data_IF_725146777155
#
_entry.id   IF_725146777155
#
_cell.length_a   1.000
_cell.length_b   1.000
_cell.length_c   1.000
_cell.angle_alpha   90.00
_cell.angle_beta   90.00
_cell.angle_gamma   90.00
#
_symmetry.space_group_name_H-M   'P 1'
#
loop_
_entity.id
_entity.type
_entity.pdbx_description
1 polymer ?
#
# COMPACT_ATOMS: atom_id res chain seq x y z
N UNK A 1 21.18 -77.16 26.16
CA UNK A 1 22.31 -78.15 26.27
C UNK A 1 23.47 -77.97 24.65
N UNK A 2 24.34 -78.08 25.10
CA UNK A 2 25.45 -77.70 23.86
C UNK A 2 25.50 -78.19 22.92
N UNK A 3 25.18 -79.45 22.97
CA UNK A 3 25.22 -80.35 22.01
C UNK A 3 23.64 -80.44 20.84
N UNK A 4 22.09 -79.68 21.20
CA UNK A 4 21.19 -79.91 20.78
C UNK A 4 21.65 -78.03 19.61
N UNK A 5 22.30 -77.47 20.04
CA UNK A 5 22.78 -76.16 19.28
C UNK A 5 23.79 -77.17 18.33
N UNK A 6 24.27 -77.75 18.52
CA UNK A 6 25.87 -78.46 17.47
C UNK A 6 24.91 -78.99 16.42
N UNK A 7 24.39 -80.61 16.71
CA UNK A 7 23.13 -81.37 16.11
C UNK A 7 22.22 -79.88 15.00
N UNK A 8 21.65 -79.03 15.45
CA UNK A 8 20.85 -78.10 14.46
C UNK A 8 21.48 -77.49 13.78
N UNK A 9 22.89 -77.14 13.59
CA UNK A 9 23.78 -76.64 13.29
C UNK A 9 24.16 -77.40 12.17
N UNK A 10 24.70 -78.57 12.23
CA UNK A 10 25.00 -79.99 11.24
C UNK A 10 24.14 -80.23 10.16
N UNK A 11 22.80 -79.90 10.96
CA UNK A 11 21.20 -80.13 9.99
C UNK A 11 21.25 -78.97 9.02
N UNK A 12 21.32 -78.08 9.67
CA UNK A 12 21.08 -76.69 8.56
C UNK A 12 22.74 -76.91 7.34
N UNK A 13 23.70 -76.93 8.05
CA UNK A 13 24.81 -76.99 6.90
C UNK A 13 23.95 -78.43 6.08
N UNK A 14 24.03 -79.34 6.18
CA UNK A 14 23.75 -80.31 5.28
C UNK A 14 22.58 -79.68 4.11
N UNK A 15 21.82 -79.16 5.28
CA UNK A 15 20.40 -78.92 4.29
C UNK A 15 21.16 -77.56 3.32
N UNK A 16 21.76 -76.77 3.28
CA UNK A 16 22.83 -75.39 2.68
C UNK A 16 23.62 -75.80 1.73
N UNK A 17 24.33 -77.21 1.88
CA UNK A 17 24.77 -78.06 1.02
C UNK A 17 23.90 -78.82 0.07
N UNK A 18 22.89 -79.10 0.67
CA UNK A 18 22.13 -80.33 -0.56
C UNK A 18 21.40 -78.68 -1.48
N UNK A 19 21.53 -77.62 -1.25
CA UNK A 19 20.71 -76.59 -1.40
C UNK A 19 21.46 -75.70 -2.90
N UNK A 20 20.61 -75.28 -4.01
CA UNK A 20 21.31 -74.96 -5.18
C UNK A 20 20.49 -73.34 -5.68
N UNK A 21 20.67 -72.35 -5.47
CA UNK A 21 19.84 -70.94 -5.67
C UNK A 21 21.11 -70.72 -6.85
N UNK A 22 20.24 -70.30 -7.93
CA UNK A 22 20.57 -69.65 -9.43
C UNK A 22 20.26 -69.41 -9.69
N UNK A 23 20.53 -67.89 -10.02
CA UNK A 23 20.03 -66.92 -11.43
C UNK A 23 19.87 -67.30 -12.49
N UNK A 24 18.59 -67.30 -13.43
CA UNK A 24 18.80 -67.91 -14.60
C UNK A 24 18.64 -66.53 -15.06
N UNK A 25 19.83 -67.07 -16.27
CA UNK A 25 20.52 -65.79 -17.31
C UNK A 25 19.52 -64.94 -18.15
N UNK A 26 19.55 -63.92 -18.39
CA UNK A 26 18.73 -62.78 -19.32
C UNK A 26 17.00 -63.18 -18.55
N UNK A 27 16.81 -63.46 -17.45
CA UNK A 27 15.11 -63.42 -16.45
C UNK A 27 15.45 -62.93 -15.84
N UNK A 28 14.20 -62.30 -14.74
CA UNK A 28 14.13 -61.81 -13.36
C UNK A 28 13.61 -63.62 -12.33
N UNK A 29 13.81 -64.48 -13.03
CA UNK A 29 13.96 -66.09 -12.64
C UNK A 29 14.39 -66.02 -11.90
N UNK A 30 14.87 -66.60 -10.52
CA UNK A 30 15.36 -67.80 -9.76
C UNK A 30 15.09 -69.04 -9.57
N UNK A 31 16.09 -69.87 -10.20
CA UNK A 31 15.99 -71.90 -10.24
C UNK A 31 16.21 -71.66 -8.14
N UNK A 32 15.51 -72.62 -8.11
CA UNK A 32 15.65 -73.24 -6.10
C UNK A 32 15.84 -74.36 -6.84
N UNK A 33 16.81 -75.49 -6.64
CA UNK A 33 16.85 -76.84 -6.21
C UNK A 33 17.46 -77.11 -5.24
N UNK A 34 16.74 -78.46 -4.48
CA UNK A 34 17.10 -79.08 -3.21
C UNK A 34 17.17 -80.67 -3.68
N UNK A 35 18.53 -81.22 -3.64
CA UNK A 35 19.10 -82.53 -3.47
C UNK A 35 18.16 -83.69 -2.34
N UNK A 36 17.62 -84.67 -2.24
CA UNK A 36 16.96 -84.96 -1.15
C UNK A 36 16.92 -86.64 -1.30
N UNK A 37 16.90 -87.32 -0.23
CA UNK A 37 16.68 -88.95 -0.33
C UNK A 37 14.90 -89.13 0.06
N UNK A 38 14.35 -88.67 0.69
CA UNK A 38 13.31 -88.31 0.88
C UNK A 38 12.03 -87.33 0.12
N UNK A 39 11.27 -88.00 -0.96
CA UNK A 39 10.94 -86.85 -2.20
C UNK A 39 9.81 -86.36 -1.79
N UNK A 40 9.44 -86.06 -0.27
CA UNK A 40 8.41 -85.32 0.26
C UNK A 40 8.96 -84.33 0.58
N UNK A 41 10.48 -84.05 1.16
CA UNK A 41 11.95 -83.28 1.52
C UNK A 41 12.31 -82.59 0.37
N UNK A 42 12.41 -83.47 -0.66
CA UNK A 42 12.63 -82.44 -1.56
C UNK A 42 11.80 -81.68 -2.53
N UNK A 43 10.35 -81.67 -2.41
CA UNK A 43 9.52 -81.17 -2.94
C UNK A 43 9.31 -79.81 -1.52
N UNK A 44 9.17 -80.08 -0.21
CA UNK A 44 8.91 -79.34 0.48
C UNK A 44 9.79 -78.14 1.12
N UNK A 45 11.35 -78.43 1.09
CA UNK A 45 12.02 -77.57 1.52
C UNK A 45 12.10 -76.12 0.67
N UNK A 46 12.41 -76.57 -1.23
CA UNK A 46 12.53 -75.61 -2.02
C UNK A 46 10.85 -74.73 -2.17
N UNK A 47 9.96 -75.15 -1.91
CA UNK A 47 8.98 -74.56 -1.58
C UNK A 47 8.50 -73.87 -0.88
N UNK A 48 9.29 -74.58 0.29
CA UNK A 48 8.88 -73.74 1.58
C UNK A 48 9.96 -72.26 2.24
N UNK A 49 11.26 -72.36 1.14
CA UNK A 49 11.97 -71.55 1.08
C UNK A 49 11.23 -70.62 -0.03
N UNK A 50 10.61 -70.80 -0.94
CA UNK A 50 10.28 -69.60 -1.77
C UNK A 50 8.94 -69.26 -1.19
N UNK A 51 8.51 -69.62 -0.42
CA UNK A 51 6.90 -68.60 0.61
C UNK A 51 7.34 -67.78 1.30
N UNK A 52 8.63 -68.45 2.29
CA UNK A 52 9.32 -68.34 3.32
C UNK A 52 9.88 -66.13 3.08
N UNK A 53 10.52 -66.53 1.41
CA UNK A 53 11.60 -65.66 0.48
C UNK A 53 10.10 -64.43 0.29
N UNK A 54 9.27 -64.45 -0.47
CA UNK A 54 7.71 -64.02 -0.60
C UNK A 54 7.43 -63.13 0.51
N UNK A 55 6.94 -64.29 1.47
CA UNK A 55 6.67 -63.73 3.18
C UNK A 55 7.63 -62.48 3.21
N UNK A 56 8.64 -62.91 3.82
CA UNK A 56 9.80 -61.85 4.01
C UNK A 56 9.83 -60.55 3.11
N UNK A 57 9.92 -60.69 1.79
CA UNK A 57 9.99 -59.47 0.76
C UNK A 57 8.47 -58.92 0.54
N UNK A 58 7.76 -59.43 1.22
CA UNK A 58 6.35 -58.86 1.46
C UNK A 58 6.39 -57.59 2.83
N UNK A 59 6.57 -58.72 3.80
CA UNK A 59 7.20 -58.17 5.43
C UNK A 59 8.14 -56.49 5.13
N UNK A 60 9.05 -56.93 4.13
CA UNK A 60 9.67 -55.92 4.46
C UNK A 60 9.83 -54.58 3.08
N UNK A 61 8.80 -54.76 2.33
CA UNK A 61 7.74 -53.58 1.97
C UNK A 61 6.44 -52.82 2.80
N UNK A 62 6.41 -53.81 3.61
CA UNK A 62 4.86 -53.37 4.18
C UNK A 62 6.03 -52.71 5.43
N UNK A 63 6.73 -53.15 5.77
CA UNK A 63 7.77 -51.84 7.20
C UNK A 63 8.41 -50.60 6.08
N UNK A 64 9.09 -50.97 5.01
CA UNK A 64 9.13 -49.45 4.32
C UNK A 64 8.06 -48.69 4.06
N UNK A 65 6.95 -49.43 3.63
CA UNK A 65 5.78 -48.46 3.73
C UNK A 65 5.40 -47.59 4.55
N UNK A 66 5.16 -48.29 5.66
CA UNK A 66 4.78 -47.93 7.13
C UNK A 66 5.60 -46.82 8.13
N UNK A 67 6.76 -47.04 7.61
CA UNK A 67 7.86 -45.73 8.11
C UNK A 67 8.00 -44.29 7.00
N UNK A 68 6.95 -44.90 5.90
CA UNK A 68 7.33 -43.84 5.12
C UNK A 68 5.74 -42.88 5.30
N UNK A 69 5.02 -43.84 5.48
CA UNK A 69 3.55 -43.55 5.74
C UNK A 69 3.95 -42.35 7.53
N UNK A 70 4.28 -43.37 8.41
CA UNK A 70 5.23 -42.36 10.00
C UNK A 70 5.30 -41.34 9.48
N UNK A 71 6.73 -41.08 8.56
CA UNK A 71 7.14 -39.91 8.36
C UNK A 71 6.50 -38.88 7.69
N UNK A 72 5.82 -39.00 6.59
CA UNK A 72 4.47 -38.78 6.25
C UNK A 72 3.52 -37.80 7.23
N UNK A 73 2.97 -38.53 8.41
CA UNK A 73 2.18 -37.78 8.97
C UNK A 73 3.18 -37.53 9.73
N UNK A 74 3.70 -37.37 10.80
CA UNK A 74 4.29 -36.49 11.21
C UNK A 74 5.33 -35.10 10.31
N UNK A 75 5.41 -35.29 9.33
CA UNK A 75 5.81 -33.81 8.49
C UNK A 75 4.26 -33.17 7.83
N UNK A 76 2.85 -33.87 8.33
CA UNK A 76 2.37 -32.95 8.07
C UNK A 76 1.35 -32.19 9.37
N UNK A 77 1.82 -33.04 10.10
CA UNK A 77 1.09 -32.20 11.57
C UNK A 77 2.05 -31.12 11.46
N UNK A 78 3.47 -31.37 11.31
CA UNK A 78 4.43 -30.18 11.49
C UNK A 78 4.26 -28.71 10.16
N UNK A 79 3.51 -29.56 8.89
CA UNK A 79 2.91 -28.65 7.88
C UNK A 79 1.62 -27.82 8.59
N UNK A 80 0.51 -28.64 9.18
CA UNK A 80 -0.67 -28.29 9.88
C UNK A 80 -0.76 -27.00 10.74
N UNK A 81 0.21 -27.10 11.56
CA UNK A 81 0.37 -26.40 12.95
C UNK A 81 1.43 -24.84 11.81
N UNK A 82 2.17 -25.17 10.93
CA UNK A 82 2.97 -23.77 10.72
C UNK A 82 1.56 -23.58 9.92
N UNK A 83 1.07 -23.82 8.71
CA UNK A 83 -0.16 -23.58 7.98
C UNK A 83 -1.17 -22.59 9.14
N UNK A 84 -1.67 -23.54 10.22
CA UNK A 84 -2.46 -22.94 11.45
C UNK A 84 -2.16 -21.85 11.94
N UNK A 85 -0.77 -21.84 12.55
CA UNK A 85 -0.10 -20.33 13.04
C UNK A 85 -0.18 -19.04 11.91
N UNK A 86 0.52 -19.21 10.71
CA UNK A 86 0.34 -18.58 9.92
C UNK A 86 -1.34 -17.78 9.56
N UNK A 87 -2.12 -19.01 9.40
CA UNK A 87 -3.65 -18.34 9.37
C UNK A 87 -3.90 -17.13 10.28
N UNK A 88 -3.56 -17.44 11.63
CA UNK A 88 -4.06 -17.14 12.63
C UNK A 88 -3.35 -16.17 12.84
N UNK A 89 -1.91 -15.55 12.13
CA UNK A 89 -1.11 -14.19 12.21
C UNK A 89 -1.90 -13.44 11.46
N UNK A 90 -2.12 -14.03 10.28
CA UNK A 90 -3.00 -13.07 8.79
C UNK A 90 -4.28 -12.67 9.47
N UNK A 91 -5.47 -13.21 10.12
CA UNK A 91 -6.32 -12.88 10.95
C UNK A 91 -6.34 -12.00 11.95
N UNK A 92 -5.73 -11.60 12.76
CA UNK A 92 -4.72 -10.76 14.16
C UNK A 92 -4.62 -9.88 13.60
N UNK A 93 -3.70 -9.73 11.83
CA UNK A 93 -3.42 -8.74 11.76
C UNK A 93 -4.68 -8.01 10.92
N UNK A 94 -5.53 -8.62 10.17
CA UNK A 94 -6.97 -7.93 9.88
C UNK A 94 -7.53 -7.30 10.39
N UNK A 95 -7.50 -8.06 11.59
CA UNK A 95 -8.44 -7.45 12.57
C UNK A 95 -8.01 -6.38 13.54
N UNK A 96 -6.48 -6.48 14.19
CA UNK A 96 -6.02 -5.43 14.88
C UNK A 96 -5.32 -4.54 13.95
N UNK A 97 -5.53 -4.29 12.63
CA UNK A 97 -5.79 -3.10 11.26
C UNK A 97 -7.14 -2.70 10.87
N UNK A 98 -8.13 -3.50 11.16
CA UNK A 98 -9.48 -3.50 10.65
C UNK A 98 -9.36 -3.28 9.18
N UNK A 99 -8.74 -4.20 8.49
CA UNK A 99 -8.58 -4.31 7.04
C UNK A 99 -9.56 -4.71 6.22
N UNK A 100 -10.66 -4.84 6.35
CA UNK A 100 -11.96 -5.06 5.69
C UNK A 100 -12.57 -4.57 4.81
N UNK A 101 -11.97 -3.04 4.55
CA UNK A 101 -12.30 -2.14 3.00
C UNK A 101 -10.78 -1.55 2.92
N UNK A 102 -9.61 -2.19 2.74
CA UNK A 102 -8.84 -1.46 2.64
C UNK A 102 -8.86 -0.90 0.90
N UNK A 103 -9.24 -1.56 0.08
CA UNK A 103 -9.51 -1.07 -1.22
C UNK A 103 -10.23 0.11 -1.87
N UNK A 104 -11.36 0.11 -0.63
CA UNK A 104 -12.15 1.12 -1.05
C UNK A 104 -11.65 2.42 -0.19
N UNK A 105 -10.71 2.85 0.59
CA UNK A 105 -10.44 3.26 2.18
C UNK A 105 -9.26 4.21 0.93
N UNK A 106 -8.69 2.80 0.37
CA UNK A 106 -7.04 3.63 -0.90
C UNK A 106 -7.84 4.88 -2.05
N UNK A 107 -9.12 4.10 -2.68
CA UNK A 107 -9.89 4.39 -3.76
C UNK A 107 -10.32 5.60 -3.26
N UNK A 108 -10.10 5.85 -2.15
CA UNK A 108 -11.43 7.37 -1.59
C UNK A 108 -10.07 8.01 -1.42
N UNK A 109 -8.84 7.74 -0.54
CA UNK A 109 -7.93 8.83 -0.50
C UNK A 109 -7.37 9.29 -2.06
N UNK A 110 -7.02 8.25 -2.93
CA UNK A 110 -6.41 8.93 -3.80
C UNK A 110 -7.39 10.15 -4.81
N UNK A 111 -9.19 9.31 -4.56
CA UNK A 111 -9.65 10.51 -5.21
C UNK A 111 -9.44 12.17 -4.35
N UNK A 112 -9.25 11.96 -3.05
CA UNK A 112 -9.10 13.38 -2.21
C UNK A 112 -8.05 14.32 -2.84
N UNK A 113 -7.05 13.16 -2.74
CA UNK A 113 -5.56 13.29 -3.08
C UNK A 113 -5.57 14.68 -4.66
N UNK A 114 -6.55 14.12 -5.69
CA UNK A 114 -6.62 14.05 -7.37
C UNK A 114 -7.43 15.76 -6.98
N UNK A 115 -8.43 15.50 -6.61
CA UNK A 115 -9.77 16.90 -5.93
C UNK A 115 -8.79 18.12 -5.17
N UNK A 116 -7.72 17.59 -3.88
CA UNK A 116 -7.57 18.42 -2.93
C UNK A 116 -6.00 19.34 -4.15
N UNK A 117 -5.60 18.43 -5.15
CA UNK A 117 -4.38 19.09 -5.89
C UNK A 117 -5.12 19.87 -6.98
N UNK A 118 -6.31 19.71 -7.51
CA UNK A 118 -6.66 20.34 -8.55
C UNK A 118 -6.83 22.04 -7.86
N UNK A 119 -7.81 21.81 -6.59
CA UNK A 119 -8.52 22.98 -5.89
C UNK A 119 -7.10 23.92 -5.21
N UNK A 120 -5.99 22.80 -5.38
CA UNK A 120 -4.44 23.70 -4.89
C UNK A 120 -3.82 24.88 -5.96
N UNK A 121 -4.15 23.82 -6.97
CA UNK A 121 -3.75 24.90 -8.19
C UNK A 121 -4.47 25.99 -8.76
N UNK A 122 -5.64 26.09 -8.47
CA UNK A 122 -6.68 27.17 -8.57
C UNK A 122 -6.34 28.06 -7.69
N UNK A 123 -6.27 27.68 -6.01
CA UNK A 123 -5.73 28.46 -5.28
C UNK A 123 -4.78 29.38 -5.37
N UNK A 124 -3.49 28.36 -6.40
CA UNK A 124 -2.10 29.25 -6.64
C UNK A 124 -2.23 30.01 -7.45
N UNK A 125 -3.19 29.92 -8.66
CA UNK A 125 -3.74 30.83 -9.69
C UNK A 125 -3.73 32.14 -9.46
N UNK A 126 -5.20 32.30 -8.09
CA UNK A 126 -5.90 33.00 -7.21
C UNK A 126 -4.69 34.01 -6.33
N UNK A 127 -4.05 33.33 -5.96
CA UNK A 127 -2.63 33.56 -4.88
C UNK A 127 -1.36 34.09 -6.08
N UNK A 128 -1.03 34.12 -6.82
CA UNK A 128 -0.50 34.68 -8.16
C UNK A 128 -1.23 35.66 -8.47
N UNK A 129 -2.42 36.03 -8.90
CA UNK A 129 -3.33 37.28 -9.16
C UNK A 129 -3.21 38.12 -8.33
N UNK A 130 -3.65 37.95 -7.28
CA UNK A 130 -3.32 39.09 -5.69
C UNK A 130 -2.18 39.16 -5.18
N UNK A 131 -1.10 38.40 -5.53
CA UNK A 131 0.21 38.37 -4.80
C UNK A 131 1.11 39.84 -5.89
N UNK A 132 0.36 39.50 -7.19
CA UNK A 132 0.98 40.89 -8.37
C UNK A 132 0.41 41.99 -7.78
N UNK A 133 -0.65 42.30 -7.53
CA UNK A 133 -1.84 43.22 -6.86
C UNK A 133 -0.87 44.57 -5.84
N UNK A 134 -0.71 42.95 -4.98
CA UNK A 134 -0.15 43.11 -3.32
C UNK A 134 1.26 43.78 -3.42
N UNK A 135 2.23 43.14 -3.99
CA UNK A 135 3.68 43.64 -4.81
C UNK A 135 3.67 45.05 -5.34
N UNK A 136 2.85 45.37 -6.56
CA UNK A 136 2.53 46.89 -6.79
C UNK A 136 2.07 47.88 -5.57
N UNK A 137 1.29 47.58 -4.87
CA UNK A 137 0.72 48.14 -3.65
C UNK A 137 2.20 48.78 -2.73
N UNK A 138 2.89 47.36 -2.30
CA UNK A 138 4.14 47.49 -1.51
C UNK A 138 5.35 48.61 -2.30
N UNK A 139 5.27 48.52 -3.27
CA UNK A 139 6.33 49.11 -4.07
C UNK A 139 5.95 50.93 -3.86
N UNK A 140 4.60 51.24 -3.69
CA UNK A 140 3.99 52.73 -3.85
C UNK A 140 4.21 52.92 -2.22
N UNK A 141 4.43 51.84 -0.99
CA UNK A 141 4.50 52.15 -0.04
C UNK A 141 5.46 53.44 0.87
N UNK A 142 4.31 54.47 1.28
CA UNK A 142 5.30 55.38 1.81
C UNK A 142 4.69 56.47 0.79
N UNK A 143 4.91 56.38 -0.51
CA UNK A 143 4.12 57.82 -1.20
C UNK A 143 2.99 58.12 -1.01
N UNK A 144 2.53 59.32 -1.63
CA UNK A 144 1.25 60.37 -1.84
C UNK A 144 0.11 59.45 -2.03
N UNK A 145 -1.19 59.44 -2.11
CA UNK A 145 -2.32 58.50 -2.37
C UNK A 145 -2.12 58.23 -4.05
N UNK A 146 -1.85 59.63 -4.86
CA UNK A 146 -2.10 60.18 -5.94
C UNK A 146 -1.47 58.59 -6.86
N UNK A 147 -0.04 58.13 -6.21
CA UNK A 147 0.55 57.33 -6.56
C UNK A 147 -0.33 56.30 -6.95
N UNK A 148 -1.06 55.62 -6.02
CA UNK A 148 -1.86 54.26 -5.95
C UNK A 148 -2.73 54.80 -7.09
N UNK A 149 -3.17 55.63 -7.83
CA UNK A 149 -3.84 55.66 -8.76
C UNK A 149 -3.21 54.98 -10.23
N UNK A 150 -2.25 54.66 -10.04
CA UNK A 150 -1.82 54.12 -11.39
C UNK A 150 -1.81 52.43 -11.04
N UNK A 151 -2.40 51.85 -10.02
CA UNK A 151 -2.54 50.60 -9.56
C UNK A 151 -4.01 50.25 -10.52
N UNK A 152 -4.38 49.33 -11.57
CA UNK A 152 -5.60 49.24 -12.56
C UNK A 152 -6.75 49.02 -11.12
N UNK A 153 -6.48 47.57 -10.30
CA UNK A 153 -7.73 47.52 -9.45
C UNK A 153 -8.23 48.34 -8.79
N UNK A 154 -7.38 49.79 -8.56
CA UNK A 154 -7.29 50.94 -7.64
C UNK A 154 -8.05 52.07 -8.85
N UNK A 155 -7.68 52.34 -9.63
CA UNK A 155 -8.51 52.94 -10.29
C UNK A 155 -9.51 52.46 -11.03
N UNK A 156 -9.59 51.53 -11.20
CA UNK A 156 -11.25 51.05 -11.84
C UNK A 156 -12.31 50.45 -10.79
N UNK A 157 -12.07 50.87 -9.82
CA UNK A 157 -12.89 50.94 -8.49
C UNK A 157 -14.06 51.97 -8.56
N UNK A 158 -15.36 51.75 -9.05
CA UNK A 158 -16.02 52.32 -9.26
C UNK A 158 -16.62 53.61 -8.41
N UNK A 159 -16.53 53.50 -7.25
CA UNK A 159 -16.61 54.25 -6.21
C UNK A 159 -15.19 55.46 -6.69
N UNK A 160 -14.29 55.11 -6.45
CA UNK A 160 -12.94 56.00 -6.94
C UNK A 160 -13.20 56.89 -8.02
N UNK A 161 -13.98 55.98 -9.08
CA UNK A 161 -13.79 56.96 -10.45
C UNK A 161 -14.80 57.92 -10.01
N UNK A 162 -16.20 57.71 -9.52
CA UNK A 162 -16.93 58.64 -8.87
C UNK A 162 -16.66 59.64 -8.56
N UNK A 163 -15.17 59.04 -7.33
CA UNK A 163 -15.27 60.29 -6.70
C UNK A 163 -14.26 61.30 -7.49
N UNK A 164 -13.26 60.81 -8.56
CA UNK A 164 -12.61 61.32 -9.29
C UNK A 164 -13.29 62.63 -10.36
N UNK A 165 -14.64 61.78 -10.79
CA UNK A 165 -15.12 62.52 -11.95
C UNK A 165 -15.66 63.57 -10.80
N UNK A 166 -16.13 63.57 -9.66
CA UNK A 166 -16.54 65.01 -8.21
C UNK A 166 -15.64 65.63 -8.32
N UNK A 167 -14.12 65.45 -8.26
CA UNK A 167 -12.88 65.88 -8.18
C UNK A 167 -12.35 67.00 -9.35
N UNK A 168 -13.00 66.72 -10.07
CA UNK A 168 -12.78 67.53 -12.18
C UNK A 168 -13.65 67.99 -11.62
N UNK A 169 -14.86 68.36 -11.11
CA UNK A 169 -15.90 69.20 -11.56
C UNK A 169 -15.71 70.14 -10.37
N UNK A 170 -15.55 70.10 -9.32
CA UNK A 170 -14.78 70.60 -8.31
C UNK A 170 -13.91 71.53 -8.72
N UNK A 171 -12.76 71.07 -9.23
CA UNK A 171 -12.08 71.68 -9.91
C UNK A 171 -11.98 72.60 -10.77
N UNK A 172 -13.16 72.32 -12.00
CA UNK A 172 -13.87 73.16 -12.92
C UNK A 172 -14.28 74.22 -12.52
N UNK A 173 -15.47 74.11 -11.32
CA UNK A 173 -16.28 74.97 -10.74
C UNK A 173 -14.93 76.29 -9.68
N UNK A 174 -13.45 75.77 -9.63
CA UNK A 174 -12.52 76.66 -8.90
C UNK A 174 -12.53 77.60 -10.14
N UNK A 175 -11.75 76.94 -11.16
CA UNK A 175 -11.68 77.98 -12.47
C UNK A 175 -12.37 78.65 -12.54
N UNK A 176 -13.36 78.40 -12.94
CA UNK A 176 -14.79 79.29 -13.36
C UNK A 176 -15.11 80.20 -12.28
N UNK A 177 -15.02 80.07 -10.88
CA UNK A 177 -15.21 81.32 -10.08
C UNK A 177 -14.08 82.38 -9.81
N UNK A 178 -12.47 81.62 -10.45
CA UNK A 178 -11.35 82.37 -10.57
C UNK A 178 -10.94 83.68 -11.26
N UNK A 179 -11.94 83.37 -12.17
CA UNK A 179 -12.02 84.71 -13.87
C UNK A 179 -12.99 85.45 -12.87
N UNK A 180 -13.83 85.01 -12.15
CA UNK A 180 -14.84 86.59 -11.85
C UNK A 180 -14.43 86.69 -10.12
N UNK A 181 -14.03 86.28 -9.56
CA UNK A 181 -13.91 86.09 -8.24
C UNK A 181 -12.40 86.73 -7.89
N UNK A 182 -11.93 87.54 -6.93
CA UNK A 182 -10.78 87.35 -5.93
C UNK A 182 -10.16 86.23 -5.28
N UNK A 183 -9.42 85.49 -4.99
CA UNK A 183 -9.16 84.07 -3.99
C UNK A 183 -9.60 84.09 -2.45
N UNK A 184 -9.62 85.48 -2.07
CA UNK A 184 -10.54 85.63 -0.65
C UNK A 184 -12.43 85.37 -0.59
N UNK A 185 -13.05 85.66 -1.65
CA UNK A 185 -14.08 85.70 -2.29
C UNK A 185 -14.82 84.00 -1.39
N UNK A 186 -15.95 84.69 -0.49
CA UNK A 186 -16.55 83.32 -0.08
C UNK A 186 -17.08 82.38 -0.74
N UNK A 187 -17.32 82.21 -2.09
CA UNK A 187 -17.58 81.14 -2.86
C UNK A 187 -16.31 80.39 -3.49
N UNK A 188 -14.84 81.32 -3.77
CA UNK A 188 -14.05 79.98 -4.19
C UNK A 188 -13.31 79.59 -2.55
N UNK A 189 -13.40 80.21 -1.48
CA UNK A 189 -13.16 79.41 -0.36
C UNK A 189 -14.29 78.05 -0.16
N UNK A 190 -15.53 78.66 -0.39
CA UNK A 190 -16.55 77.25 -0.18
C UNK A 190 -16.13 76.12 -1.22
N UNK A 191 -15.52 76.46 -2.57
CA UNK A 191 -15.69 75.42 -3.84
C UNK A 191 -14.22 74.73 -3.59
N UNK A 192 -12.76 75.55 -2.76
CA UNK A 192 -11.79 74.80 -2.39
C UNK A 192 -11.54 73.76 -1.24
N UNK A 193 -12.43 74.36 -0.18
CA UNK A 193 -12.95 73.25 0.75
C UNK A 193 -13.81 72.07 0.02
N UNK A 194 -14.67 71.97 -1.05
CA UNK A 194 -15.26 71.36 -1.04
C UNK A 194 -14.35 70.31 -2.15
N UNK A 195 -13.24 70.91 -3.32
CA UNK A 195 -12.19 69.87 -3.60
C UNK A 195 -11.41 69.11 -2.62
N UNK A 196 -10.98 70.09 -1.39
CA UNK A 196 -10.56 69.64 -0.46
C UNK A 196 -10.89 68.05 0.08
N UNK A 197 -12.35 68.30 0.48
CA UNK A 197 -12.88 67.00 0.84
C UNK A 197 -12.77 65.98 0.12
N UNK A 198 -13.16 66.01 -1.16
CA UNK A 198 -13.50 65.46 -1.86
C UNK A 198 -11.67 64.16 -2.27
N UNK A 199 -11.04 65.33 -2.17
CA UNK A 199 -9.39 64.83 -2.51
C UNK A 199 -9.67 64.01 -0.67
N UNK A 200 -9.98 64.16 0.28
CA UNK A 200 -9.73 63.80 1.06
C UNK A 200 -10.76 61.84 1.30
N UNK A 201 -11.49 62.32 1.17
CA UNK A 201 -12.77 61.03 0.49
C UNK A 201 -11.70 59.80 -0.33
N UNK A 202 -11.03 60.26 -1.04
CA UNK A 202 -10.68 59.72 -2.36
C UNK A 202 -9.39 59.12 -1.11
N UNK A 203 -8.53 59.52 -1.00
CA UNK A 203 -7.46 58.83 -0.17
C UNK A 203 -7.96 57.98 0.90
N UNK A 204 -9.05 58.14 1.39
CA UNK A 204 -9.88 57.31 2.56
C UNK A 204 -10.28 56.08 2.01
N UNK A 205 -11.00 56.02 0.74
CA UNK A 205 -10.91 55.50 -0.15
C UNK A 205 -9.87 54.15 -0.92
N UNK A 206 -9.32 54.78 -1.04
CA UNK A 206 -8.05 54.38 -1.51
C UNK A 206 -7.20 53.24 -0.51
N UNK A 207 -7.02 53.54 0.24
CA UNK A 207 -6.22 53.42 2.05
C UNK A 207 -7.46 52.30 1.86
N UNK A 208 -8.96 52.11 2.45
CA UNK A 208 -9.57 50.91 2.60
C UNK A 208 -9.09 49.65 0.97
N UNK A 209 -9.02 50.33 -0.49
CA UNK A 209 -8.62 49.57 -0.95
C UNK A 209 -7.57 49.16 -0.98
N UNK A 210 -6.59 49.61 -0.39
CA UNK A 210 -5.28 49.05 -0.17
C UNK A 210 -5.08 47.55 0.54
N UNK A 211 -5.95 47.95 1.98
CA UNK A 211 -6.40 47.20 2.92
C UNK A 211 -6.59 46.04 2.49
N UNK A 212 -8.20 46.23 1.57
CA UNK A 212 -8.67 44.86 1.12
C UNK A 212 -7.34 44.38 0.41
N UNK A 213 -6.83 44.72 -0.54
CA UNK A 213 -5.82 43.95 -1.33
C UNK A 213 -4.75 42.94 -0.33
N UNK A 214 -4.02 43.71 0.54
CA UNK A 214 -3.54 42.96 1.60
C UNK A 214 -4.10 42.18 2.12
N UNK A 215 -5.71 41.98 2.44
CA UNK A 215 -6.12 41.12 3.62
C UNK A 215 -6.71 39.80 2.28
N UNK A 216 -6.67 40.49 1.27
CA UNK A 216 -7.14 38.92 -0.10
C UNK A 216 -5.75 38.16 0.31
N UNK A 217 -4.30 38.87 -0.19
CA UNK A 217 -3.22 37.94 -0.26
C UNK A 217 -3.06 37.38 0.86
N UNK A 218 -3.02 37.86 1.85
CA UNK A 218 -3.32 36.96 3.09
C UNK A 218 -4.28 35.99 3.58
N UNK A 219 -5.15 35.93 3.12
CA UNK A 219 -5.93 35.20 2.77
C UNK A 219 -5.84 33.92 2.24
N UNK A 220 -5.62 34.44 0.62
CA UNK A 220 -5.32 33.74 -0.05
C UNK A 220 -4.11 32.92 0.14
N UNK A 221 -2.80 33.61 0.49
CA UNK A 221 -1.90 32.79 1.14
C UNK A 221 -2.10 31.52 1.98
N UNK A 222 -2.96 31.73 3.03
CA UNK A 222 -3.52 30.75 3.72
C UNK A 222 -4.09 30.08 3.81
N UNK A 223 -4.97 30.08 2.23
CA UNK A 223 -5.83 28.51 1.80
C UNK A 223 -4.68 28.42 0.92
N UNK A 224 -3.84 28.43 0.11
CA UNK A 224 -2.91 27.43 -0.24
C UNK A 224 -2.03 26.59 0.71
N UNK A 225 -1.63 27.53 1.87
CA UNK A 225 -0.89 26.33 2.75
C UNK A 225 -1.61 25.87 3.56
N UNK A 226 -3.03 25.82 3.46
CA UNK A 226 -4.05 25.09 4.15
C UNK A 226 -3.89 23.67 3.29
N UNK A 227 -4.20 24.23 2.24
CA UNK A 227 -4.15 22.84 1.12
C UNK A 227 -3.24 21.99 0.49
N UNK A 228 -2.03 22.62 0.76
CA UNK A 228 -0.47 22.01 1.20
C UNK A 228 -0.81 21.35 2.07
N UNK A 229 -1.04 21.88 3.44
CA UNK A 229 -1.34 20.57 4.52
C UNK A 229 -1.75 19.72 4.41
N UNK A 230 -3.67 19.80 3.73
CA UNK A 230 -4.27 18.40 3.42
C UNK A 230 -3.68 17.39 2.57
N UNK A 231 -2.87 18.20 1.50
CA UNK A 231 -2.58 17.06 0.51
C UNK A 231 -1.52 16.49 1.04
N UNK A 232 -0.66 16.67 1.98
CA UNK A 232 0.88 15.91 2.76
C UNK A 232 -0.32 14.97 3.68
N UNK A 233 -1.28 15.55 4.61
CA UNK A 233 -1.98 14.68 5.17
C UNK A 233 -2.27 13.71 4.26
N UNK A 234 -3.62 13.72 3.35
CA UNK A 234 -4.02 12.56 2.72
C UNK A 234 -2.47 11.86 1.71
N UNK A 235 -1.21 12.46 1.20
CA UNK A 235 -0.27 11.73 0.55
C UNK A 235 0.44 10.43 2.16
N UNK A 236 0.29 11.07 3.54
CA UNK A 236 0.60 10.39 3.99
C UNK A 236 -0.51 9.04 4.78
N UNK A 237 -1.53 9.51 4.88
CA UNK A 237 -3.24 8.36 5.02
C UNK A 237 -2.28 7.43 3.72
N UNK A 238 -2.15 7.96 2.49
CA UNK A 238 -1.85 6.80 1.18
C UNK A 238 -0.59 5.68 1.70
N UNK A 239 0.54 5.97 2.17
CA UNK A 239 1.64 5.66 2.68
C UNK A 239 1.22 4.80 3.09
N UNK A 240 0.66 4.93 4.42
CA UNK A 240 0.33 4.33 5.98
C UNK A 240 -0.82 2.77 5.14
N UNK A 241 -1.31 2.97 4.26
CA UNK A 241 -2.40 1.98 3.51
C UNK A 241 -1.41 1.41 2.99
N UNK A 242 -0.72 1.82 2.16
CA UNK A 242 0.31 0.88 1.56
C UNK A 242 1.34 0.52 2.28
N UNK A 243 1.37 0.48 3.17
CA UNK A 243 2.38 -0.26 4.34
C UNK A 243 1.58 -1.35 4.65
N UNK A 244 0.22 -0.91 4.80
CA UNK A 244 -0.57 -2.22 5.48
C UNK A 244 -1.14 -3.11 4.53
N UNK A 245 -1.17 -2.63 3.00
CA UNK A 245 -1.30 -3.58 1.82
C UNK A 245 -0.06 -4.54 1.87
N UNK A 246 0.95 -3.90 2.00
CA UNK A 246 2.32 -4.72 1.31
C UNK A 246 2.48 -6.14 2.90
N UNK A 247 2.21 -5.71 4.34
CA UNK A 247 2.43 -6.78 4.91
C UNK A 247 1.07 -7.67 5.35
N UNK A 248 0.33 -7.09 4.70
CA UNK A 248 -0.95 -8.21 4.68
C UNK A 248 -1.01 -9.18 3.39
N UNK A 249 -0.39 -8.64 2.23
CA UNK A 249 0.22 -9.10 1.13
C UNK A 249 0.98 -10.24 1.58
N UNK A 250 2.14 -10.11 2.27
CA UNK A 250 3.67 -11.06 2.82
C UNK A 250 2.80 -11.71 3.95
N UNK A 251 1.89 -12.07 4.92
CA UNK A 251 1.40 -12.87 5.25
C UNK A 251 0.40 -13.70 4.69
N UNK A 252 -0.67 -12.80 3.45
CA UNK A 252 -1.22 -13.98 2.26
C UNK A 252 -0.60 -14.93 1.51
N UNK A 253 0.69 -14.43 1.33
CA UNK A 253 1.83 -15.57 0.42
C UNK A 253 1.83 -16.09 1.70
N UNK A 254 2.04 -16.08 2.51
CA UNK A 254 3.24 -17.16 3.96
C UNK A 254 1.95 -18.46 4.00
N UNK A 255 0.47 -17.84 4.20
CA UNK A 255 -0.78 -18.78 4.22
C UNK A 255 -1.05 -19.29 2.99
N UNK A 256 -0.79 -19.05 1.91
CA UNK A 256 -0.77 -19.67 0.37
C UNK A 256 0.99 -20.92 0.36
N UNK A 257 1.62 -20.12 0.53
CA UNK A 257 2.79 -21.19 0.69
C UNK A 257 2.63 -22.49 1.89
N UNK A 258 2.39 -22.65 2.74
CA UNK A 258 2.26 -23.31 3.74
C UNK A 258 0.90 -24.54 3.36
N UNK A 259 -0.05 -24.05 2.58
CA UNK A 259 -1.48 -24.47 2.34
C UNK A 259 -0.90 -25.54 1.21
N UNK A 260 -0.20 -24.52 -0.11
CA UNK A 260 0.08 -25.77 -0.91
C UNK A 260 0.89 -26.90 -0.86
N UNK A 261 2.22 -26.13 0.10
CA UNK A 261 2.95 -27.76 0.78
C UNK A 261 2.45 -28.58 1.73
N UNK A 262 1.32 -27.99 2.65
CA UNK A 262 0.35 -28.75 2.86
C UNK A 262 -0.27 -29.50 2.05
N UNK A 263 -1.08 -29.74 1.40
CA UNK A 263 -2.04 -29.83 0.32
C UNK A 263 -1.12 -30.85 -0.80
N UNK A 264 0.52 -30.88 -1.31
CA UNK A 264 1.29 -31.80 -1.46
C UNK A 264 1.83 -32.73 -1.00
N UNK A 265 2.00 -32.82 0.49
CA UNK A 265 2.42 -33.81 1.34
C UNK A 265 0.80 -34.57 1.49
N UNK A 266 0.25 -33.90 1.82
CA UNK A 266 -1.49 -34.75 2.22
C UNK A 266 -1.71 -35.61 0.87
N UNK A 267 -1.73 -35.18 -0.23
CA UNK A 267 -1.23 -35.93 -1.67
C UNK A 267 -0.66 -37.16 -1.56
N UNK A 268 0.43 -36.75 -1.39
CA UNK A 268 1.38 -37.87 -1.25
C UNK A 268 0.92 -39.19 -0.19
N UNK A 269 0.70 -38.16 1.41
CA UNK A 269 0.49 -39.33 1.97
C UNK A 269 -0.56 -40.34 1.58
N UNK A 270 -1.66 -39.54 1.07
CA UNK A 270 -2.28 -40.69 0.59
C UNK A 270 -2.24 -41.48 -0.64
N UNK A 271 -1.36 -41.44 -1.63
CA UNK A 271 -0.52 -42.15 -2.45
C UNK A 271 -0.38 -43.32 -1.75
N UNK A 272 0.36 -42.79 -0.52
CA UNK A 272 1.62 -44.12 0.10
C UNK A 272 0.78 -45.12 0.26
N UNK A 273 -0.61 -44.59 1.46
CA UNK A 273 -1.41 -45.42 2.27
C UNK A 273 -2.30 -46.20 1.43
N UNK A 274 -2.50 -45.81 0.35
CA UNK A 274 -3.11 -46.22 -1.03
C UNK A 274 -2.40 -47.66 -1.57
N UNK A 275 -0.99 -47.76 -1.72
CA UNK A 275 -0.52 -48.36 -2.02
C UNK A 275 0.05 -49.61 -1.23
#
# INVERSE_FOLDING_TARGET
TADDKGRRNAIVEGVMESLSIQAVRNSQLVAISFESTDPKLAADVPNALADIYIENDLEAKLAMTNKAAEWLTKRLEGLRKKLSESEKTLQQYIESKGLVNVSGVKTLATKQIEETAGTLVEAHLQLAKVENMYKQVQKLRGQSSSAFESIPAIVNHPLIQNLKQAELEAARKISELRERYGQKHPQIVAAQAELKATKKHIATQIRRAIDRITKEYDLARANVKTLENILEQNKNKIQAINRKEYQLSALEREVEVNRQLYDLFFTRFKETDAS
#
